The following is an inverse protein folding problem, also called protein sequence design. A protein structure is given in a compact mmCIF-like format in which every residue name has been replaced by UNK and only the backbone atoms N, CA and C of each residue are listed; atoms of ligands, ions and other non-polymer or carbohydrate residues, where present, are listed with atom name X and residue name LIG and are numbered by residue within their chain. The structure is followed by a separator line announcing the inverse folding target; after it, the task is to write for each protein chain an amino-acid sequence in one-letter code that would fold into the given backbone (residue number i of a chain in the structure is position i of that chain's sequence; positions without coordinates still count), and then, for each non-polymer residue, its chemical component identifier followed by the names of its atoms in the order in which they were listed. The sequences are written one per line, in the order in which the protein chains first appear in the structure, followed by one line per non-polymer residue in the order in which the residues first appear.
data_IF_623703377914
#
_entry.id   IF_623703377914
#
_cell.length_a   1.000
_cell.length_b   1.000
_cell.length_c   1.000
_cell.angle_alpha   90.00
_cell.angle_beta   90.00
_cell.angle_gamma   90.00
#
_symmetry.space_group_name_H-M   'P 1'
#
loop_
_entity.id
_entity.type
_entity.pdbx_description
1 polymer ?
#
# COMPACT_ATOMS: atom_id res chain seq x y z
N UNK A 1 -0.02 -30.09 -58.02
CA UNK A 1 -1.27 -30.24 -56.79
C UNK A 1 -0.68 -30.47 -55.77
N UNK A 2 -0.80 -29.35 -55.01
CA UNK A 2 -1.43 -29.57 -53.33
C UNK A 2 -1.45 -28.13 -52.67
N UNK A 3 -2.71 -28.22 -52.96
CA UNK A 3 -2.63 -26.63 -51.79
C UNK A 3 -3.61 -27.00 -51.22
N UNK A 4 -3.10 -27.07 -49.60
CA UNK A 4 -4.27 -27.16 -48.67
C UNK A 4 -3.84 -26.47 -47.48
N UNK A 5 -4.24 -25.17 -47.45
CA UNK A 5 -3.74 -23.81 -45.81
C UNK A 5 -4.95 -24.04 -45.14
N UNK A 6 -4.88 -23.62 -44.03
CA UNK A 6 -5.83 -23.62 -42.85
C UNK A 6 -5.90 -24.21 -41.78
N UNK A 7 -5.78 -24.07 -40.63
CA UNK A 7 -6.40 -24.05 -39.02
C UNK A 7 -5.62 -23.60 -37.86
N UNK A 8 -4.93 -22.54 -38.25
CA UNK A 8 -4.68 -21.81 -37.39
C UNK A 8 -5.70 -21.27 -36.28
N UNK A 9 -5.48 -22.17 -35.01
CA UNK A 9 -6.93 -21.01 -34.64
C UNK A 9 -6.60 -21.48 -32.58
N UNK A 10 -6.19 -20.28 -32.34
CA UNK A 10 -6.48 -20.45 -30.39
C UNK A 10 -5.54 -21.30 -29.59
N UNK A 11 -5.12 -21.61 -28.71
CA UNK A 11 -4.64 -19.82 -27.67
C UNK A 11 -4.31 -20.74 -26.73
N UNK A 12 -3.69 -20.00 -25.76
CA UNK A 12 -3.10 -20.29 -23.85
C UNK A 12 -2.17 -20.58 -24.37
N UNK A 13 -1.24 -19.52 -23.81
CA UNK A 13 0.06 -19.70 -23.01
C UNK A 13 -0.63 -19.06 -21.68
N UNK A 14 -0.65 -20.52 -21.25
CA UNK A 14 -0.47 -20.26 -19.93
C UNK A 14 0.75 -20.04 -19.45
N UNK A 15 0.89 -18.59 -18.82
CA UNK A 15 2.01 -18.10 -18.22
C UNK A 15 1.65 -18.51 -17.05
N UNK A 16 3.17 -19.83 -16.82
CA UNK A 16 3.21 -20.48 -15.81
C UNK A 16 4.03 -19.34 -14.48
N UNK A 17 2.98 -19.60 -13.84
CA UNK A 17 3.12 -18.98 -12.55
C UNK A 17 4.56 -19.42 -11.60
N UNK A 18 5.94 -19.53 -12.54
CA UNK A 18 7.11 -20.13 -12.15
C UNK A 18 7.96 -20.11 -9.94
N UNK A 19 7.41 -20.59 -9.52
CA UNK A 19 8.13 -20.75 -7.95
C UNK A 19 9.27 -22.01 -8.30
N UNK A 20 11.07 -20.68 -8.61
CA UNK A 20 11.54 -21.38 -8.51
C UNK A 20 12.42 -21.69 -7.45
N UNK A 21 11.94 -22.84 -6.60
CA UNK A 21 12.26 -23.49 -5.32
C UNK A 21 13.95 -23.14 -5.32
N UNK A 22 14.80 -22.24 -5.48
CA UNK A 22 15.71 -22.03 -4.43
C UNK A 22 16.59 -20.62 -3.60
N UNK A 23 15.83 -19.71 -3.97
CA UNK A 23 16.05 -18.17 -3.43
C UNK A 23 15.59 -17.06 -3.70
N UNK A 24 13.93 -17.55 -3.95
CA UNK A 24 13.12 -16.35 -5.63
C UNK A 24 12.05 -15.50 -4.46
N UNK A 25 12.24 -14.32 -4.31
CA UNK A 25 11.59 -13.42 -4.35
C UNK A 25 10.20 -13.61 -4.74
N UNK A 26 9.24 -14.09 -4.37
CA UNK A 26 7.61 -14.38 -5.35
C UNK A 26 7.21 -12.71 -5.45
N UNK A 27 7.61 -12.31 -6.38
CA UNK A 27 7.09 -11.10 -6.81
C UNK A 27 5.89 -11.41 -7.94
N UNK A 28 4.66 -11.46 -7.50
CA UNK A 28 3.83 -11.55 -7.96
C UNK A 28 3.58 -9.78 -8.52
N UNK A 29 4.30 -9.88 -9.77
CA UNK A 29 3.46 -8.68 -10.32
C UNK A 29 2.13 -7.40 -10.33
N UNK A 30 1.14 -8.31 -10.31
CA UNK A 30 0.03 -7.74 -10.12
C UNK A 30 -0.77 -7.87 -8.43
N UNK A 31 0.17 -7.67 -7.79
CA UNK A 31 0.20 -8.07 -6.57
C UNK A 31 -0.45 -6.95 -5.18
N UNK A 32 -1.31 -6.23 -5.84
CA UNK A 32 -2.32 -5.19 -4.88
C UNK A 32 -2.63 -5.64 -4.23
N UNK A 33 -1.62 -5.97 -2.97
CA UNK A 33 -2.11 -6.27 -1.57
C UNK A 33 -1.70 -4.89 -0.62
N UNK A 34 -0.70 -3.25 -1.30
CA UNK A 34 -0.80 -2.48 -0.34
C UNK A 34 -1.93 -1.91 0.12
N UNK A 35 -2.53 -1.26 1.47
CA UNK A 35 -3.37 -0.26 1.60
C UNK A 35 -2.93 0.72 1.20
N UNK A 36 -3.92 1.60 -0.42
CA UNK A 36 -3.34 3.03 -0.48
C UNK A 36 -4.13 3.91 0.37
N UNK A 37 -3.78 4.98 1.47
CA UNK A 37 -4.45 5.86 1.77
C UNK A 37 -4.36 7.23 1.27
N UNK A 38 -5.06 8.10 0.71
CA UNK A 38 -4.87 9.32 0.16
C UNK A 38 -5.46 10.30 1.34
N UNK A 39 -4.19 10.91 1.66
CA UNK A 39 -4.00 12.69 2.73
C UNK A 39 -4.40 13.64 1.42
N UNK A 40 -5.74 14.09 1.82
CA UNK A 40 -5.96 15.48 1.46
C UNK A 40 -7.00 16.57 1.86
N UNK A 41 -6.32 17.82 1.40
CA UNK A 41 -6.71 18.53 2.43
C UNK A 41 -7.99 19.23 1.69
N UNK A 42 -9.36 19.65 2.60
CA UNK A 42 -10.59 20.25 2.55
C UNK A 42 -10.68 21.62 1.87
N UNK A 43 -9.83 22.20 2.92
CA UNK A 43 -9.24 23.91 2.62
C UNK A 43 -9.17 23.99 0.83
N UNK A 44 -8.90 22.85 -0.01
CA UNK A 44 -8.36 22.97 -1.53
C UNK A 44 -9.62 22.67 -2.40
N UNK A 45 -9.72 23.18 -3.01
CA UNK A 45 -11.16 22.83 -4.19
C UNK A 45 -10.35 21.03 -5.20
N UNK A 46 -9.04 21.11 -5.00
CA UNK A 46 -8.61 19.79 -5.61
C UNK A 46 -8.05 18.45 -4.47
N UNK A 47 -8.33 19.00 -3.53
CA UNK A 47 -7.86 18.00 -1.87
C UNK A 47 -5.86 17.97 -2.02
N UNK A 48 -5.28 19.09 -2.35
CA UNK A 48 -4.16 19.20 -2.68
C UNK A 48 -3.36 19.63 -1.33
N UNK A 49 -2.10 19.33 -0.48
CA UNK A 49 -1.84 20.04 0.53
C UNK A 49 -1.75 21.64 0.32
N UNK A 50 -2.18 22.07 1.17
CA UNK A 50 -2.01 23.07 1.23
C UNK A 50 0.17 23.54 1.65
N UNK A 51 0.47 24.79 1.43
CA UNK A 51 2.09 25.38 1.70
C UNK A 51 1.77 24.84 3.25
N UNK A 52 3.06 24.91 3.91
CA UNK A 52 3.28 24.45 5.36
C UNK A 52 4.35 23.58 5.68
N UNK A 53 5.01 23.32 7.15
CA UNK A 53 5.43 22.32 7.68
C UNK A 53 4.42 21.11 7.83
N UNK A 54 4.61 20.22 7.44
CA UNK A 54 3.56 18.58 7.79
C UNK A 54 4.40 17.36 8.51
N UNK A 55 3.87 16.94 9.77
CA UNK A 55 4.58 15.88 9.95
C UNK A 55 3.48 14.77 9.94
N UNK A 56 3.65 13.88 9.14
CA UNK A 56 2.48 12.70 8.94
C UNK A 56 3.48 11.22 9.99
N UNK A 57 2.17 10.33 10.44
CA UNK A 57 2.49 9.38 11.57
C UNK A 57 1.93 8.07 10.66
N UNK A 58 2.65 6.78 10.38
CA UNK A 58 1.48 6.18 10.45
C UNK A 58 2.62 4.76 11.36
N UNK A 59 1.15 4.38 12.23
CA UNK A 59 1.62 3.38 13.19
C UNK A 59 0.57 2.52 13.51
N UNK A 60 0.95 1.21 13.55
CA UNK A 60 0.62 -0.12 14.01
C UNK A 60 0.82 -0.27 15.19
N UNK A 61 0.29 -1.82 15.38
CA UNK A 61 0.32 -2.38 16.99
C UNK A 61 1.73 -2.54 17.68
N UNK A 62 2.71 -2.64 16.42
CA UNK A 62 3.90 -3.24 16.59
C UNK A 62 5.12 -2.39 15.75
N UNK A 63 5.01 -1.38 15.08
CA UNK A 63 5.90 -0.44 14.49
C UNK A 63 5.36 0.83 14.39
N UNK A 64 5.88 2.26 14.36
CA UNK A 64 5.66 3.31 14.00
C UNK A 64 6.66 4.06 13.26
N UNK A 65 5.75 4.85 12.30
CA UNK A 65 6.74 5.61 11.20
C UNK A 65 6.12 6.97 11.38
N UNK A 66 7.04 8.22 11.98
CA UNK A 66 6.78 9.41 11.34
C UNK A 66 8.05 10.31 10.74
N UNK A 67 7.66 10.87 9.74
CA UNK A 67 8.34 11.86 8.98
C UNK A 67 7.84 13.24 8.55
N UNK A 68 8.64 14.25 7.97
CA UNK A 68 8.74 15.47 8.07
C UNK A 68 8.64 16.41 6.79
N UNK A 69 8.03 17.26 6.41
CA UNK A 69 8.55 17.65 4.86
C UNK A 69 7.89 19.31 5.02
N UNK A 70 8.49 20.54 4.02
CA UNK A 70 7.60 21.59 3.81
C UNK A 70 7.42 21.82 2.55
N UNK A 71 6.36 21.68 2.48
CA UNK A 71 5.58 22.05 1.33
C UNK A 71 5.38 23.62 0.82
N UNK A 72 5.73 24.21 -0.25
CA UNK A 72 6.00 23.15 -1.89
C UNK A 72 6.88 22.76 -2.05
N UNK A 73 8.66 23.26 -1.30
CA UNK A 73 9.77 23.04 -1.24
C UNK A 73 10.11 21.48 -1.43
N UNK A 74 9.31 20.66 -0.53
CA UNK A 74 9.53 19.52 -0.39
C UNK A 74 8.54 18.43 -0.82
N UNK A 75 9.04 17.37 -1.72
CA UNK A 75 8.52 16.54 -2.12
C UNK A 75 7.32 15.28 -1.17
N UNK A 76 7.67 15.20 0.01
CA UNK A 76 7.60 14.60 0.94
C UNK A 76 7.29 13.16 0.92
N UNK A 77 8.00 12.55 0.05
CA UNK A 77 8.28 11.06 -0.39
C UNK A 77 9.14 10.39 0.89
N UNK A 78 8.51 9.02 1.15
CA UNK A 78 8.62 8.04 2.37
C UNK A 78 8.80 7.22 1.27
N UNK A 79 10.24 6.42 1.56
CA UNK A 79 10.61 4.97 1.29
C UNK A 79 11.23 4.24 2.28
N UNK A 80 9.96 3.40 3.36
CA UNK A 80 10.52 2.52 4.51
C UNK A 80 9.86 1.47 4.66
N UNK A 81 11.05 0.75 5.37
CA UNK A 81 10.97 -0.61 5.44
C UNK A 81 11.18 -1.19 7.50
N UNK A 82 10.43 -2.01 7.67
CA UNK A 82 11.09 -2.67 8.78
C UNK A 82 10.42 -4.16 9.54
N UNK A 83 11.57 -4.83 9.92
CA UNK A 83 10.80 -6.16 10.35
C UNK A 83 10.15 -5.94 11.55
N UNK A 84 9.55 -6.46 11.90
CA UNK A 84 8.81 -6.65 13.38
C UNK A 84 8.48 -8.13 13.50
N UNK A 85 8.30 -8.08 15.55
CA UNK A 85 8.13 -9.80 15.54
C UNK A 85 6.89 -9.53 16.29
N UNK A 86 5.46 -10.13 16.39
CA UNK A 86 4.36 -10.08 16.97
C UNK A 86 3.91 -11.13 17.87
N UNK A 87 3.85 -11.77 18.79
CA UNK A 87 4.16 -12.81 19.06
C UNK A 87 4.69 -14.30 18.36
N UNK A 88 4.34 -15.46 17.86
CA UNK A 88 5.03 -16.26 17.46
C UNK A 88 4.93 -16.08 15.87
N UNK A 89 4.59 -14.57 15.15
CA UNK A 89 4.40 -14.28 14.02
C UNK A 89 5.84 -13.34 13.81
N UNK A 90 6.93 -13.37 12.75
CA UNK A 90 7.34 -12.48 12.54
C UNK A 90 7.22 -11.75 10.73
N UNK A 91 7.56 -10.31 10.65
CA UNK A 91 7.24 -9.59 9.39
C UNK A 91 7.39 -8.41 9.63
N UNK A 92 7.37 -7.60 7.83
CA UNK A 92 8.08 -6.56 7.45
C UNK A 92 6.84 -5.79 7.18
N UNK A 93 6.92 -4.59 7.76
CA UNK A 93 6.15 -3.46 7.31
C UNK A 93 6.90 -2.36 6.03
N UNK A 94 5.98 -2.33 5.56
CA UNK A 94 6.38 -0.98 4.12
C UNK A 94 5.34 -0.12 4.77
N UNK A 95 5.73 1.33 4.56
CA UNK A 95 5.00 2.42 4.25
C UNK A 95 6.31 3.52 3.10
N UNK A 96 5.10 3.05 2.14
CA UNK A 96 5.63 4.14 0.74
C UNK A 96 4.39 5.79 1.22
N UNK A 97 5.29 6.60 0.56
CA UNK A 97 4.44 7.87 0.90
C UNK A 97 4.82 8.23 -1.07
N UNK A 98 4.43 9.21 -1.59
CA UNK A 98 4.33 9.85 -2.74
C UNK A 98 3.23 10.87 -2.83
N UNK A 99 3.84 11.91 -3.82
CA UNK A 99 2.92 13.21 -4.08
C UNK A 99 1.81 12.11 -4.94
N UNK A 100 0.01 12.18 -4.70
CA UNK A 100 -0.46 11.77 -5.82
C UNK A 100 -1.39 12.89 -6.83
N UNK A 101 -2.15 12.28 -7.56
CA UNK A 101 -3.21 13.50 -8.25
C UNK A 101 -3.64 14.14 -7.56
N UNK A 102 -4.34 13.86 -6.53
CA UNK A 102 -5.01 14.83 -5.29
C UNK A 102 -4.07 14.28 -3.48
N UNK A 103 -3.35 15.31 -3.64
CA UNK A 103 -2.97 15.36 -2.18
C UNK A 103 -1.67 14.23 -2.33
N UNK A 104 -1.07 13.81 -0.73
CA UNK A 104 -0.17 13.10 -0.97
C UNK A 104 -0.73 11.34 -0.76
N UNK A 105 -0.27 10.34 -1.57
CA UNK A 105 -0.70 9.13 -1.39
C UNK A 105 0.28 8.39 -0.04
N UNK A 106 -0.34 7.65 0.34
CA UNK A 106 0.15 6.40 1.38
C UNK A 106 -0.02 4.99 1.57
N UNK A 107 1.15 4.16 0.91
CA UNK A 107 1.02 2.64 0.82
C UNK A 107 1.64 2.15 2.33
N UNK A 108 0.47 1.40 2.78
CA UNK A 108 1.03 0.72 3.51
C UNK A 108 0.71 -1.22 3.77
N UNK A 109 2.19 -1.77 3.73
CA UNK A 109 1.81 -3.30 3.24
C UNK A 109 2.47 -3.39 4.62
N UNK A 110 1.72 -4.77 4.86
CA UNK A 110 2.44 -6.05 6.12
C UNK A 110 2.50 -7.26 5.36
N UNK A 111 3.94 -8.27 5.30
CA UNK A 111 4.00 -8.95 5.23
C UNK A 111 4.30 -9.89 5.95
N UNK A 112 3.58 -10.98 6.14
CA UNK A 112 3.72 -12.41 7.41
C UNK A 112 3.83 -13.44 7.40
N UNK A 113 5.28 -14.39 7.40
CA UNK A 113 5.39 -15.51 6.31
C UNK A 113 5.16 -15.47 4.83
N UNK A 114 4.57 -16.20 3.81
CA UNK A 114 4.11 -15.60 3.03
C UNK A 114 2.92 -14.90 2.46
N UNK A 115 2.42 -14.24 3.38
CA UNK A 115 1.01 -13.64 3.03
C UNK A 115 1.38 -11.95 3.05
N UNK A 116 0.86 -11.27 2.11
CA UNK A 116 1.27 -10.59 1.49
C UNK A 116 -0.60 -9.44 1.91
N UNK A 117 -0.41 -8.54 2.44
CA UNK A 117 -1.54 -7.58 2.94
C UNK A 117 -1.35 -6.06 3.22
N UNK A 118 -2.30 -5.66 3.81
CA UNK A 118 -1.79 -4.39 5.11
C UNK A 118 -1.94 -4.96 6.21
N UNK A 119 -1.91 -3.59 7.50
CA UNK A 119 -2.00 -4.22 8.58
C UNK A 119 -3.39 -4.01 9.03
N UNK A 120 -3.86 -5.49 9.67
CA UNK A 120 -5.02 -5.46 10.64
C UNK A 120 -5.67 -4.30 10.94
N UNK A 121 -4.92 -3.78 11.40
CA UNK A 121 -5.12 -2.48 11.89
C UNK A 121 -4.17 -1.25 11.93
N UNK A 122 -4.16 0.24 11.33
CA UNK A 122 -3.24 1.13 11.86
C UNK A 122 -3.45 2.22 12.10
N UNK A 123 -3.21 3.18 12.41
CA UNK A 123 -3.38 5.06 12.30
C UNK A 123 -2.81 5.90 11.16
N UNK A 124 -3.51 6.67 10.66
CA UNK A 124 -2.41 7.55 10.31
C UNK A 124 -2.82 8.94 11.11
N UNK A 125 -1.50 9.80 11.36
CA UNK A 125 -2.09 10.99 11.94
C UNK A 125 -1.50 11.87 10.97
N UNK A 126 -1.68 13.25 10.67
CA UNK A 126 -1.40 14.68 10.22
C UNK A 126 -1.20 15.62 11.53
N UNK A 127 -0.08 16.33 11.78
CA UNK A 127 0.24 17.46 12.19
C UNK A 127 0.94 18.28 11.07
N UNK A 128 0.11 19.83 11.31
CA UNK A 128 0.26 20.80 10.45
C UNK A 128 1.19 21.86 11.39
N UNK A 129 2.47 22.68 10.87
CA UNK A 129 2.85 23.70 11.35
C UNK A 129 2.90 23.81 12.72
N UNK A 130 2.69 22.48 13.33
CA UNK A 130 3.02 21.83 14.74
C UNK A 130 1.65 21.62 15.72
N UNK A 131 0.68 21.49 15.09
CA UNK A 131 -0.43 21.73 15.11
C UNK A 131 -1.08 19.97 15.10
N UNK A 132 -1.40 19.07 15.67
CA UNK A 132 -2.31 18.20 15.39
C UNK A 132 -3.65 18.15 14.57
N UNK A 133 -4.07 18.18 13.36
CA UNK A 133 -4.99 18.32 12.64
C UNK A 133 -5.56 17.49 12.31
N UNK A 134 -5.26 15.89 11.89
CA UNK A 134 -6.32 14.78 11.98
C UNK A 134 -5.71 13.80 12.39
N UNK A 135 -6.21 12.56 13.36
CA UNK A 135 -5.99 11.55 14.08
C UNK A 135 -6.60 10.01 13.32
N UNK A 136 -6.28 9.42 12.32
CA UNK A 136 -7.72 8.57 11.46
C UNK A 136 -7.29 7.15 11.90
N UNK A 137 -8.39 6.27 12.86
CA UNK A 137 -7.76 4.76 12.49
C UNK A 137 -8.50 3.80 11.45
N UNK A 138 -7.75 3.20 10.56
CA UNK A 138 -8.25 2.28 10.10
C UNK A 138 -8.07 0.77 10.29
N UNK A 139 -9.44 -0.16 9.85
CA UNK A 139 -9.45 -1.67 10.26
C UNK A 139 -9.81 -2.34 9.09
N UNK A 140 -8.94 -2.49 7.70
CA UNK A 140 -9.51 -2.56 6.36
C UNK A 140 -9.43 -4.06 6.47
N UNK A 141 -10.02 -4.92 5.65
CA UNK A 141 -10.92 -5.98 5.67
C UNK A 141 -10.03 -6.65 4.30
N UNK A 142 -10.04 -8.10 4.23
CA UNK A 142 -9.49 -8.35 2.69
C UNK A 142 -10.02 -9.98 2.77
N UNK A 143 -10.18 -10.40 1.30
CA UNK A 143 -10.61 -11.59 0.52
C UNK A 143 -9.73 -12.54 1.14
N UNK A 144 -10.61 -13.79 2.05
CA UNK A 144 -9.80 -15.15 1.75
C UNK A 144 -9.07 -15.41 0.06
N UNK A 145 -7.95 -15.94 0.85
CA UNK A 145 -7.19 -16.90 -0.15
C UNK A 145 -7.74 -17.69 -1.05
N UNK A 146 -8.29 -17.37 -2.62
CA UNK A 146 -8.53 -18.01 -3.31
C UNK A 146 -7.52 -19.82 -3.50
N UNK A 147 -6.28 -19.54 -3.27
CA UNK A 147 -5.22 -20.78 -3.47
C UNK A 147 -4.35 -20.73 -2.34
N UNK A 148 -4.34 -21.77 -1.43
CA UNK A 148 -3.72 -21.71 -0.11
C UNK A 148 -2.52 -22.26 -0.14
N UNK A 149 -2.12 -22.91 -1.47
CA UNK A 149 -0.32 -23.47 -1.75
C UNK A 149 -0.02 -22.41 -2.80
N UNK A 150 -0.09 -21.01 -2.25
CA UNK A 150 0.60 -20.28 -2.99
C UNK A 150 2.16 -19.74 -2.33
N UNK A 151 3.34 -19.77 -3.23
CA UNK A 151 4.72 -19.06 -2.37
C UNK A 151 4.50 -17.58 -1.65
N UNK A 152 3.55 -17.15 -2.66
CA UNK A 152 3.39 -16.16 -2.04
C UNK A 152 1.50 -15.65 -2.41
N UNK A 153 0.96 -14.99 -1.12
CA UNK A 153 -0.53 -15.14 -1.23
C UNK A 153 -0.95 -13.85 -0.76
N UNK A 154 -1.45 -12.59 -1.75
CA UNK A 154 -1.88 -11.38 -2.12
C UNK A 154 -2.95 -11.52 -1.43
N UNK A 155 -3.24 -10.64 -0.59
CA UNK A 155 -5.05 -10.78 -0.06
C UNK A 155 -5.51 -9.42 -0.85
N UNK A 156 -6.45 -9.26 -0.86
CA UNK A 156 -7.25 -8.28 -1.83
C UNK A 156 -7.83 -7.57 -0.68
N UNK A 157 -8.07 -6.13 -0.76
CA UNK A 157 -8.68 -5.29 0.31
C UNK A 157 -10.29 -5.16 -0.42
N UNK A 158 -10.81 -5.11 0.73
CA UNK A 158 -12.52 -5.21 0.46
C UNK A 158 -12.96 -3.87 0.81
N UNK A 159 -13.67 -3.14 0.31
CA UNK A 159 -13.94 -1.77 0.71
C UNK A 159 -13.82 -0.58 -0.01
N UNK A 160 -14.04 0.55 0.13
CA UNK A 160 -14.35 1.85 -0.29
C UNK A 160 -12.67 2.38 0.39
N UNK A 161 -11.70 3.16 -1.00
CA UNK A 161 -10.64 4.05 -0.27
C UNK A 161 -10.52 4.51 0.80
N UNK A 162 -9.93 4.44 1.54
CA UNK A 162 -9.23 5.09 2.98
C UNK A 162 -8.80 6.44 2.77
N UNK A 163 -9.53 7.49 2.84
CA UNK A 163 -8.89 8.96 2.83
C UNK A 163 -9.06 9.75 4.26
N UNK A 164 -7.62 10.35 4.74
CA UNK A 164 -7.75 11.14 5.68
C UNK A 164 -7.80 12.71 5.15
N UNK A 165 -8.74 13.23 6.16
CA UNK A 165 -8.91 14.95 5.38
C UNK A 165 -8.73 15.96 6.13
N UNK A 166 -7.52 16.44 5.87
CA UNK A 166 -6.80 17.56 6.76
C UNK A 166 -7.84 18.71 6.42
N UNK A 167 -8.40 19.22 7.57
CA UNK A 167 -9.09 19.92 7.31
C UNK A 167 -8.75 21.76 7.35
N UNK A 168 -10.32 22.42 6.84
CA UNK A 168 -9.87 23.30 5.90
C UNK A 168 -9.15 24.83 6.53
N UNK A 169 -9.08 24.72 8.31
CA UNK A 169 -8.64 25.72 8.95
C UNK A 169 -7.93 26.92 8.46
#
# INVERSE_FOLDING_TARGET
MLQRTWLLGLALAAGVAGCNKSSGICMNANCEASVPVAVVDDGQPGGQLRAGAYTFRVSTDYAEKAWSCTLPADDCALDFFTDFADGEDDGTLSIMARAGETGLEIEVLETRGNIWSGPAKFMVAVERDGEAVVEETFEPRYEEPLVPDACAVCLKRKGRDLVVHVPAE
#
